data_IF_459108422465
#
_entry.id   IF_459108422465
#
_cell.length_a   1.000
_cell.length_b   1.000
_cell.length_c   1.000
_cell.angle_alpha   90.00
_cell.angle_beta   90.00
_cell.angle_gamma   90.00
#
_symmetry.space_group_name_H-M   'P 1'
#
loop_
_entity.id
_entity.type
_entity.pdbx_description
1 polymer ?
#
# COMPACT_ATOMS: atom_id res chain seq x y z
N UNK A 1 -68.45 -32.47 13.94
CA UNK A 1 -67.14 -32.55 13.30
C UNK A 1 -67.03 -31.67 12.19
N UNK A 2 -66.21 -30.39 12.69
CA UNK A 2 -66.60 -29.30 11.90
C UNK A 2 -64.85 -29.31 11.24
N UNK A 3 -64.95 -28.81 9.79
CA UNK A 3 -63.40 -29.02 9.39
C UNK A 3 -62.64 -28.04 9.44
N UNK A 4 -61.84 -27.67 10.11
CA UNK A 4 -60.75 -26.57 10.37
C UNK A 4 -60.10 -26.90 8.59
N UNK A 5 -60.43 -25.90 7.75
CA UNK A 5 -58.91 -25.56 6.63
C UNK A 5 -58.20 -24.64 7.68
N UNK A 6 -57.00 -24.96 8.04
CA UNK A 6 -55.47 -24.75 8.52
C UNK A 6 -55.02 -24.02 7.38
N UNK A 7 -55.71 -22.71 7.34
CA UNK A 7 -55.08 -21.73 6.49
C UNK A 7 -53.58 -21.97 6.72
N UNK A 8 -52.77 -22.11 5.99
CA UNK A 8 -51.48 -21.70 5.59
C UNK A 8 -51.11 -20.51 6.46
N UNK A 9 -50.71 -20.40 7.40
CA UNK A 9 -50.03 -19.11 8.24
C UNK A 9 -48.76 -19.36 8.54
N UNK A 10 -47.88 -19.28 7.20
CA UNK A 10 -46.65 -19.51 6.95
C UNK A 10 -46.74 -17.88 7.80
N UNK A 11 -46.77 -17.56 8.76
CA UNK A 11 -46.09 -16.40 9.18
C UNK A 11 -45.16 -16.15 8.89
N UNK A 12 -44.42 -15.46 7.72
CA UNK A 12 -43.55 -14.00 8.21
C UNK A 12 -42.69 -14.25 9.32
N UNK A 13 -41.85 -15.17 9.22
CA UNK A 13 -40.41 -15.08 9.10
C UNK A 13 -39.48 -13.51 8.57
N UNK A 14 -40.22 -12.64 8.85
CA UNK A 14 -39.83 -11.34 8.20
C UNK A 14 -38.05 -11.58 8.30
N UNK A 15 -37.45 -11.98 7.36
CA UNK A 15 -36.90 -11.08 6.22
C UNK A 15 -36.48 -9.31 6.79
N UNK A 16 -36.14 -9.66 8.04
CA UNK A 16 -35.21 -8.52 8.75
C UNK A 16 -33.53 -9.34 7.97
N UNK A 17 -33.98 -9.68 6.46
CA UNK A 17 -32.58 -9.40 5.93
C UNK A 17 -32.05 -8.03 6.21
N UNK A 18 -31.27 -7.55 7.14
CA UNK A 18 -30.34 -6.80 7.12
C UNK A 18 -29.89 -6.62 6.36
N UNK A 19 -30.75 -5.35 5.04
CA UNK A 19 -29.24 -4.93 3.80
C UNK A 19 -28.63 -4.33 4.25
N UNK A 20 -27.74 -5.41 5.21
CA UNK A 20 -26.33 -4.33 5.32
C UNK A 20 -25.75 -5.39 4.42
N UNK A 21 -24.74 -4.50 3.12
CA UNK A 21 -24.26 -4.92 2.41
C UNK A 21 -23.42 -6.27 2.45
N UNK A 22 -23.12 -7.08 1.80
CA UNK A 22 -22.00 -8.14 2.26
C UNK A 22 -20.38 -6.89 2.48
N UNK A 23 -20.39 -7.57 3.74
CA UNK A 23 -18.61 -6.94 3.97
C UNK A 23 -18.03 -7.09 2.59
N UNK A 24 -16.89 -6.66 2.82
CA UNK A 24 -16.09 -6.52 1.61
C UNK A 24 -14.95 -7.58 1.95
N UNK A 25 -15.25 -9.00 1.33
CA UNK A 25 -14.24 -9.71 1.93
C UNK A 25 -12.79 -9.30 1.36
N UNK A 26 -11.90 -8.93 2.70
CA UNK A 26 -10.61 -8.78 2.64
C UNK A 26 -9.60 -9.70 2.19
N UNK A 27 -8.73 -9.66 1.08
CA UNK A 27 -8.19 -11.11 0.30
C UNK A 27 -7.01 -11.38 1.17
N UNK A 28 -6.82 -12.70 1.47
CA UNK A 28 -6.26 -13.32 2.79
C UNK A 28 -4.50 -13.15 2.43
N UNK A 29 -4.23 -12.68 0.47
CA UNK A 29 -2.76 -12.75 0.47
C UNK A 29 -2.59 -11.40 1.18
N UNK A 30 -3.58 -10.15 1.48
CA UNK A 30 -3.03 -8.64 1.53
C UNK A 30 -2.29 -8.87 2.86
N UNK A 31 -3.01 -9.92 4.17
CA UNK A 31 -2.59 -9.90 5.31
C UNK A 31 -1.04 -10.49 5.45
N UNK A 32 -1.03 -11.59 4.53
CA UNK A 32 0.18 -11.78 4.31
C UNK A 32 1.44 -11.06 3.88
N UNK A 33 1.17 -10.51 3.08
CA UNK A 33 2.04 -9.35 2.47
C UNK A 33 2.10 -8.33 3.50
N UNK A 34 1.73 -7.55 4.35
CA UNK A 34 1.81 -6.49 4.86
C UNK A 34 2.48 -7.26 5.94
N UNK A 35 1.92 -8.31 6.66
CA UNK A 35 3.01 -9.05 7.49
C UNK A 35 4.07 -9.47 7.33
N UNK A 36 4.58 -9.42 5.97
CA UNK A 36 6.19 -9.38 5.31
C UNK A 36 6.41 -8.13 5.44
N UNK A 37 5.93 -7.07 4.97
CA UNK A 37 6.64 -5.79 4.79
C UNK A 37 7.53 -5.12 5.76
N UNK A 38 6.41 -5.42 6.81
CA UNK A 38 6.93 -4.69 8.30
C UNK A 38 8.31 -5.18 8.68
N UNK A 39 8.42 -6.57 8.91
CA UNK A 39 10.03 -7.03 9.14
C UNK A 39 11.05 -6.41 8.03
N UNK A 40 10.68 -6.42 6.60
CA UNK A 40 11.62 -5.94 5.76
C UNK A 40 11.97 -4.66 5.76
N UNK A 41 11.08 -3.91 6.30
CA UNK A 41 10.97 -2.51 6.23
C UNK A 41 12.37 -2.30 7.82
N UNK A 42 12.30 -2.50 8.23
CA UNK A 42 12.60 -2.89 9.61
C UNK A 42 14.04 -2.64 9.58
N UNK A 43 14.33 -4.32 9.15
CA UNK A 43 15.61 -4.78 8.66
C UNK A 43 16.31 -3.74 7.85
N UNK A 44 15.56 -3.27 6.63
CA UNK A 44 16.43 -2.09 5.70
C UNK A 44 16.79 -1.16 6.70
N UNK A 45 15.67 -0.39 7.46
CA UNK A 45 16.41 0.64 8.90
C UNK A 45 17.26 0.13 9.78
N UNK A 46 17.46 -0.89 10.06
CA UNK A 46 18.37 -1.49 10.93
C UNK A 46 20.02 -1.68 10.48
N UNK A 47 19.65 -1.86 9.14
CA UNK A 47 20.75 -2.29 8.06
C UNK A 47 21.61 -0.59 7.96
N UNK A 48 20.54 0.11 7.64
CA UNK A 48 20.81 1.61 7.30
C UNK A 48 21.51 2.29 8.40
N UNK A 49 20.73 2.24 9.72
CA UNK A 49 21.62 2.97 10.81
C UNK A 49 22.87 1.96 11.10
N UNK A 50 23.55 0.58 11.15
CA UNK A 50 24.72 0.57 11.13
C UNK A 50 25.44 0.75 10.90
N UNK A 51 25.14 1.15 8.96
CA UNK A 51 25.49 1.67 8.27
C UNK A 51 26.14 3.25 8.40
N UNK A 52 25.29 3.96 8.87
CA UNK A 52 25.32 4.79 9.27
C UNK A 52 25.94 5.36 10.09
N UNK A 53 26.18 4.56 11.33
CA UNK A 53 27.36 4.21 12.33
C UNK A 53 28.72 4.86 11.89
N UNK A 54 28.86 4.71 10.39
CA UNK A 54 30.27 3.94 10.06
C UNK A 54 31.12 5.42 8.79
N UNK A 55 29.72 6.27 8.72
CA UNK A 55 29.42 7.00 7.49
C UNK A 55 28.67 7.99 7.33
N UNK A 56 29.05 8.99 6.54
CA UNK A 56 27.94 10.34 6.14
C UNK A 56 26.67 10.08 6.19
N UNK A 57 26.00 10.87 6.67
CA UNK A 57 24.53 10.90 7.17
C UNK A 57 23.49 10.98 6.02
N UNK A 58 23.97 11.84 4.85
CA UNK A 58 22.72 12.21 4.03
C UNK A 58 22.58 11.17 3.08
N UNK A 59 23.50 10.10 3.16
CA UNK A 59 22.84 9.13 2.20
C UNK A 59 21.74 7.94 2.76
N UNK A 60 21.48 8.12 4.40
CA UNK A 60 20.76 7.36 4.55
C UNK A 60 19.31 8.06 4.68
N UNK A 61 18.97 9.43 4.62
CA UNK A 61 17.77 9.93 4.53
C UNK A 61 16.55 9.37 3.51
N UNK A 62 17.26 8.93 2.32
CA UNK A 62 15.93 8.19 1.71
C UNK A 62 15.46 6.64 2.11
N UNK A 63 16.27 6.08 2.87
CA UNK A 63 15.34 4.84 3.38
C UNK A 63 15.08 5.34 4.81
N UNK A 64 15.39 6.17 5.21
CA UNK A 64 14.81 6.86 7.04
C UNK A 64 13.29 7.24 6.64
N UNK A 65 13.28 7.94 5.70
CA UNK A 65 12.29 8.65 4.73
C UNK A 65 11.05 7.87 4.79
N UNK A 66 11.48 6.75 3.38
CA UNK A 66 11.39 5.35 3.24
C UNK A 66 10.05 4.75 4.23
N UNK A 67 11.13 4.37 5.28
CA UNK A 67 10.80 4.42 6.70
C UNK A 67 9.49 5.09 7.46
N UNK A 68 9.78 5.94 7.52
CA UNK A 68 8.79 6.71 8.32
C UNK A 68 7.15 6.75 7.33
N UNK A 69 7.36 7.20 6.12
CA UNK A 69 6.18 7.22 5.55
C UNK A 69 5.46 6.03 5.05
N UNK A 70 6.44 4.86 5.24
CA UNK A 70 5.28 3.60 4.83
C UNK A 70 4.94 3.35 6.03
N UNK A 71 5.42 3.48 7.42
CA UNK A 71 4.91 3.13 8.67
C UNK A 71 3.65 3.29 8.98
N UNK A 72 2.99 4.61 8.99
CA UNK A 72 1.47 5.14 8.98
C UNK A 72 0.86 3.90 8.12
N UNK A 73 1.12 3.44 6.79
CA UNK A 73 0.47 2.43 6.04
C UNK A 73 0.95 1.43 6.69
N UNK A 74 1.50 0.96 6.97
CA UNK A 74 1.48 -0.63 7.90
C UNK A 74 1.13 -0.59 9.07
N UNK A 75 0.97 0.34 9.50
CA UNK A 75 0.01 0.71 10.87
C UNK A 75 -1.87 0.58 10.48
N UNK A 76 -2.14 1.70 9.38
CA UNK A 76 -3.16 1.45 8.91
C UNK A 76 -4.03 0.08 8.42
N UNK A 77 -2.72 -1.02 7.81
CA UNK A 77 -3.07 -1.72 7.39
C UNK A 77 -3.12 -3.09 8.06
N UNK A 78 -2.27 -2.86 9.45
CA UNK A 78 -2.31 -3.84 10.88
C UNK A 78 -3.78 -3.42 10.74
N UNK A 79 -3.98 -2.44 11.36
CA UNK A 79 -4.85 -1.98 12.06
C UNK A 79 -6.64 -2.57 11.45
N UNK A 80 -6.36 -2.53 10.05
CA UNK A 80 -7.41 -2.48 9.36
C UNK A 80 -7.25 -4.34 9.67
N UNK A 81 -6.54 -5.12 9.52
CA UNK A 81 -6.54 -6.63 9.65
C UNK A 81 -7.33 -7.02 11.30
N UNK A 82 -7.07 -6.00 12.44
CA UNK A 82 -7.24 -6.37 13.64
C UNK A 82 -8.74 -5.39 13.63
N UNK A 83 -9.31 -4.88 13.25
CA UNK A 83 -10.54 -4.30 13.09
C UNK A 83 -11.79 -5.34 12.62
N UNK A 84 -10.84 -5.93 11.29
CA UNK A 84 -11.37 -7.15 10.59
C UNK A 84 -11.62 -8.45 11.47
N UNK A 85 -11.08 -8.66 12.26
CA UNK A 85 -11.16 -9.98 12.92
C UNK A 85 -11.74 -9.63 13.96
N UNK A 86 -11.88 -8.71 14.61
CA UNK A 86 -13.02 -7.74 15.86
C UNK A 86 -14.66 -7.71 15.53
N UNK A 87 -14.65 -7.50 14.27
CA UNK A 87 -16.09 -7.20 13.83
C UNK A 87 -16.33 -6.25 14.29
N UNK A 88 -15.79 -5.27 14.47
CA UNK A 88 -16.00 -3.49 15.05
C UNK A 88 -16.80 -3.02 13.46
N UNK A 89 -17.97 -3.19 13.09
CA UNK A 89 -18.56 -2.39 12.46
C UNK A 89 -18.06 -1.14 11.95
N UNK A 90 -17.03 -1.42 10.77
CA UNK A 90 -16.20 -0.19 10.28
C UNK A 90 -16.14 1.52 10.67
N UNK A 91 -15.68 1.78 11.65
CA UNK A 91 -15.85 3.58 12.02
C UNK A 91 -15.16 4.49 11.28
N UNK A 92 -13.78 2.79 10.56
CA UNK A 92 -12.71 3.63 9.57
C UNK A 92 -13.07 3.63 8.18
N UNK A 93 -13.17 4.04 7.29
CA UNK A 93 -13.50 4.18 6.05
C UNK A 93 -12.42 3.45 4.91
N UNK A 94 -11.38 3.44 5.39
CA UNK A 94 -10.46 2.55 4.79
C UNK A 94 -10.67 1.15 3.75
N UNK A 95 -10.70 1.41 2.77
CA UNK A 95 -10.98 0.54 1.41
C UNK A 95 -9.49 0.35 0.80
N UNK A 96 -8.93 -0.86 1.33
CA UNK A 96 -7.52 -0.99 0.80
C UNK A 96 -7.57 -1.34 -0.38
N UNK A 97 -8.39 -1.37 -1.16
CA UNK A 97 -8.68 -1.32 -2.69
C UNK A 97 -9.18 -0.10 -3.57
N UNK A 98 -9.11 1.22 -2.55
CA UNK A 98 -9.75 2.06 -2.66
C UNK A 98 -8.30 2.64 -4.04
N UNK A 99 -8.86 3.28 -5.01
CA UNK A 99 -7.51 4.09 -5.85
C UNK A 99 -6.67 4.81 -5.23
N UNK A 100 -6.74 5.17 -4.05
CA UNK A 100 -6.10 6.26 -3.63
C UNK A 100 -4.81 5.20 -2.57
N UNK A 101 -6.03 4.51 -1.69
CA UNK A 101 -4.80 3.11 -1.26
C UNK A 101 -3.60 3.11 -2.24
N UNK A 102 -4.12 2.62 -3.29
CA UNK A 102 -3.03 1.83 -4.47
C UNK A 102 -1.89 3.02 -4.79
N UNK A 103 -2.54 4.28 -4.99
CA UNK A 103 -1.37 5.58 -5.63
C UNK A 103 -0.57 5.80 -4.63
N UNK A 104 -0.69 5.51 -3.22
CA UNK A 104 -0.58 5.43 -2.10
C UNK A 104 0.73 4.58 -2.04
N UNK A 105 0.31 3.61 -1.93
CA UNK A 105 1.32 2.23 -1.98
C UNK A 105 2.21 2.00 -3.25
N UNK A 106 1.90 2.68 -4.45
CA UNK A 106 2.50 2.97 -5.44
C UNK A 106 3.68 4.19 -5.26
N UNK A 107 3.10 5.22 -4.50
CA UNK A 107 4.57 6.08 -4.22
C UNK A 107 5.35 5.61 -3.16
N UNK A 108 5.16 4.88 -2.24
CA UNK A 108 5.19 4.23 -1.18
C UNK A 108 6.51 3.64 -1.92
N UNK A 109 6.12 2.16 -3.30
CA UNK A 109 6.87 1.47 -3.50
C UNK A 109 8.34 2.50 -4.58
N UNK A 110 7.97 3.48 -4.90
CA UNK A 110 8.99 3.93 -6.12
C UNK A 110 9.55 4.86 -4.65
N UNK A 111 9.48 4.91 -3.50
CA UNK A 111 10.44 5.87 -2.45
C UNK A 111 11.41 5.02 -2.29
N UNK A 112 10.74 3.32 -1.67
CA UNK A 112 11.63 1.74 -1.51
C UNK A 112 13.09 1.98 -2.79
N UNK A 113 12.21 2.21 -4.37
CA UNK A 113 13.07 1.56 -5.10
C UNK A 113 14.41 2.89 -5.39
N UNK A 114 14.00 4.22 -4.53
CA UNK A 114 15.26 5.13 -4.93
C UNK A 114 16.06 4.79 -3.55
N UNK A 115 15.34 4.45 -2.08
CA UNK A 115 16.59 4.05 -1.47
C UNK A 115 17.37 3.23 -1.79
N UNK A 116 16.69 1.58 -2.41
CA UNK A 116 17.63 0.82 -3.18
C UNK A 116 18.61 0.91 -3.44
N UNK A 117 18.29 2.33 -4.71
CA UNK A 117 19.42 3.00 -5.82
C UNK A 117 20.49 3.09 -4.73
N UNK A 118 20.27 3.95 -3.81
CA UNK A 118 21.16 4.83 -3.12
C UNK A 118 22.53 3.80 -2.33
N UNK A 119 21.74 2.91 -1.94
CA UNK A 119 22.48 1.80 -0.72
C UNK A 119 23.19 0.91 -2.21
N UNK A 120 22.39 0.61 -3.28
CA UNK A 120 23.32 -0.46 -4.27
C UNK A 120 24.79 0.54 -4.87
N UNK A 121 24.25 1.99 -4.97
CA UNK A 121 25.09 3.08 -5.63
C UNK A 121 26.57 2.98 -4.47
N UNK A 122 26.09 3.22 -3.16
CA UNK A 122 26.83 2.58 -1.86
C UNK A 122 27.75 1.53 -2.61
N UNK A 123 27.13 0.14 -2.06
CA UNK A 123 27.48 -0.51 -2.08
C UNK A 123 28.70 -0.90 -3.47
N UNK A 124 28.33 -0.05 -4.31
CA UNK A 124 29.40 -0.15 -5.85
C UNK A 124 30.74 0.57 -5.75
N UNK A 125 30.65 1.52 -4.70
CA UNK A 125 31.69 2.92 -4.48
C UNK A 125 32.20 2.17 -3.25
N UNK A 126 31.96 1.29 -2.51
CA UNK A 126 32.84 0.57 -1.49
C UNK A 126 33.40 -0.58 -1.63
N UNK A 127 33.23 -0.70 -2.60
CA UNK A 127 33.91 -2.07 -3.71
C UNK A 127 35.09 -1.31 -4.84
N UNK A 128 34.78 -0.27 -4.96
CA UNK A 128 35.92 0.11 -5.71
C UNK A 128 37.30 0.65 -5.22
N UNK A 129 38.71 -0.03 -5.84
CA UNK A 129 39.98 0.18 -5.50
C UNK A 129 40.08 1.69 -5.37
N UNK A 130 40.66 2.02 -3.97
CA UNK A 130 41.20 3.63 -4.14
C UNK A 130 42.84 3.25 -3.80
N UNK A 131 43.04 4.33 -4.30
CA UNK A 131 44.51 4.96 -4.32
C UNK A 131 45.18 6.09 -3.19
N UNK A 132 45.53 5.76 -2.07
CA UNK A 132 46.24 6.15 -1.24
C UNK A 132 47.58 6.59 -1.19
N UNK A 133 47.62 7.55 -1.47
CA UNK A 133 49.35 8.31 -1.87
C UNK A 133 49.45 8.67 0.02
N UNK A 134 50.92 7.66 0.70
CA UNK A 134 51.82 7.90 1.62
C UNK A 134 52.85 8.91 1.72
N UNK A 135 53.05 9.96 1.98
CA UNK A 135 54.24 10.68 2.28
C UNK A 135 53.86 12.19 2.69
N UNK A 136 54.67 12.85 3.41
CA UNK A 136 55.10 14.28 3.81
C UNK A 136 55.05 14.79 2.79
N UNK A 137 54.42 16.56 2.78
CA UNK A 137 55.09 16.98 1.66
C UNK A 137 56.65 17.09 1.58
N UNK A 138 57.06 16.98 0.81
CA UNK A 138 58.67 17.50 1.06
C UNK A 138 59.42 16.21 1.24
N UNK A 139 59.44 15.22 1.23
CA UNK A 139 59.54 13.57 1.45
C UNK A 139 60.02 12.77 -0.25
N UNK A 140 61.49 12.50 -0.36
CA UNK A 140 61.58 12.41 -1.65
C UNK A 140 61.27 10.52 -2.07
N UNK A 141 60.00 9.90 -0.31
CA UNK A 141 59.60 8.53 -0.70
C UNK A 141 58.14 8.76 -0.71
N UNK A 142 57.61 9.47 -0.97
CA UNK A 142 55.97 9.21 -1.50
C UNK A 142 55.61 7.73 -2.77
N UNK A 143 55.22 6.60 -1.72
CA UNK A 143 54.78 5.91 -2.72
C UNK A 143 53.15 5.94 -2.56
N UNK A 144 51.95 5.39 -3.85
CA UNK A 144 50.73 5.12 -3.77
C UNK A 144 50.60 3.98 -3.61
N UNK A 145 49.88 2.98 -2.64
CA UNK A 145 49.11 1.85 -2.79
C UNK A 145 47.93 2.20 -2.86
N UNK A 146 47.12 0.93 -4.03
CA UNK A 146 45.68 0.61 -4.12
C UNK A 146 45.33 -0.83 -3.28
N UNK A 147 44.76 -0.07 -2.42
CA UNK A 147 43.68 -0.74 -1.41
C UNK A 147 42.86 -1.94 -2.38
N UNK A 148 42.70 -2.72 -1.87
CA UNK A 148 41.49 -3.41 -2.28
C UNK A 148 40.30 -3.57 -1.26
N UNK A 149 39.38 -3.56 -1.41
CA UNK A 149 38.56 -3.12 -0.45
C UNK A 149 37.97 -4.48 0.19
N UNK A 150 37.76 -4.91 1.26
CA UNK A 150 37.47 -5.88 1.73
C UNK A 150 36.19 -6.77 1.77
N UNK A 151 35.45 -7.69 1.07
CA UNK A 151 33.40 -7.11 1.08
C UNK A 151 32.70 -7.09 2.03
N UNK A 152 33.41 -7.63 3.37
CA UNK A 152 32.77 -7.32 4.17
C UNK A 152 32.32 -5.91 4.86
N UNK A 153 33.01 -4.90 4.21
CA UNK A 153 32.36 -3.06 4.39
C UNK A 153 31.55 -3.42 3.63
N UNK A 154 31.20 -3.85 2.52
CA UNK A 154 30.28 -3.71 1.58
C UNK A 154 28.37 -4.38 1.75
N UNK A 155 28.61 -5.67 2.50
CA UNK A 155 27.73 -6.32 3.24
C UNK A 155 26.86 -5.93 3.67
N UNK A 156 26.73 -4.43 4.65
CA UNK A 156 25.49 -3.77 5.21
C UNK A 156 25.11 -3.07 4.22
N UNK A 157 25.44 -1.97 3.17
CA UNK A 157 24.65 -1.50 2.31
C UNK A 157 23.92 -2.66 1.23
N UNK A 158 24.67 -3.14 0.71
CA UNK A 158 24.23 -4.77 0.47
C UNK A 158 22.96 -4.96 0.52
N UNK A 159 23.02 -5.00 1.76
CA UNK A 159 21.74 -6.45 2.91
C UNK A 159 20.73 -4.90 2.48
N UNK A 160 21.01 -3.65 3.44
CA UNK A 160 19.99 -2.86 3.31
C UNK A 160 19.37 -2.48 1.39
N UNK A 161 20.00 -2.72 0.75
CA UNK A 161 19.68 -2.84 -0.99
C UNK A 161 18.47 -3.41 -1.03
N UNK A 162 19.31 -4.57 -0.71
CA UNK A 162 18.33 -6.17 -0.90
C UNK A 162 16.96 -5.54 -0.32
N UNK A 163 16.79 -5.54 1.01
CA UNK A 163 15.92 -5.63 1.46
C UNK A 163 14.87 -4.63 1.34
N UNK A 164 15.07 -3.22 0.94
CA UNK A 164 14.68 -2.23 0.08
C UNK A 164 13.96 -2.67 -1.40
N UNK A 165 14.58 -3.43 -1.79
CA UNK A 165 14.15 -3.99 -3.58
C UNK A 165 12.91 -4.61 -2.75
N UNK A 166 13.11 -5.69 -1.84
CA UNK A 166 12.08 -6.40 -1.42
C UNK A 166 11.34 -6.00 -0.91
N UNK A 167 10.92 -4.79 -0.24
CA UNK A 167 10.42 -4.37 0.29
C UNK A 167 9.42 -3.23 -0.55
N UNK A 168 9.87 -2.88 -2.05
CA UNK A 168 9.58 -2.37 -2.98
C UNK A 168 8.49 -3.65 -3.85
N UNK A 169 9.04 -4.29 -3.55
CA UNK A 169 8.26 -5.66 -4.65
C UNK A 169 7.18 -6.17 -4.08
N UNK A 170 7.02 -6.34 -2.37
CA UNK A 170 5.42 -6.77 -1.82
C UNK A 170 4.92 -5.35 -1.83
N UNK A 171 4.63 -4.24 -1.77
CA UNK A 171 3.94 -2.77 -1.95
C UNK A 171 3.42 -3.03 -3.40
N UNK A 172 4.77 -3.56 -4.49
CA UNK A 172 3.73 -3.57 -5.75
C UNK A 172 3.18 -4.37 -6.00
N UNK A 173 3.10 -5.82 -5.09
CA UNK A 173 2.24 -7.34 -4.62
C UNK A 173 1.45 -6.54 -4.31
N UNK A 174 1.38 -5.19 -3.42
CA UNK A 174 -0.30 -5.18 -3.07
C UNK A 174 -1.01 -4.39 -3.86
N UNK A 175 -0.22 -3.47 -4.53
CA UNK A 175 -0.89 -2.53 -5.32
C UNK A 175 -1.33 -3.63 -6.88
N UNK A 176 -1.14 -4.75 -7.19
CA UNK A 176 -1.29 -5.69 -8.69
C UNK A 176 -2.48 -6.05 -7.71
N UNK A 177 -2.14 -6.92 -6.49
CA UNK A 177 -3.80 -7.55 -5.91
C UNK A 177 -4.78 -6.71 -5.23
N UNK A 178 -4.68 -5.24 -4.92
CA UNK A 178 -5.72 -4.87 -4.90
C UNK A 178 -6.35 -4.20 -6.26
N UNK A 179 -5.64 -4.08 -7.58
CA UNK A 179 -6.20 -3.46 -8.39
C UNK A 179 -6.67 -4.39 -9.35
N UNK A 180 -6.38 -6.17 -9.03
CA UNK A 180 -7.42 -7.01 -9.57
C UNK A 180 -8.60 -7.65 -8.99
N UNK A 181 -8.82 -7.11 -7.97
CA UNK A 181 -9.78 -7.07 -7.50
C UNK A 181 -10.87 -5.97 -7.44
N UNK A 182 -9.92 -4.56 -7.62
CA UNK A 182 -10.71 -3.47 -7.91
C UNK A 182 -11.80 -3.82 -9.46
N UNK A 183 -10.72 -4.24 -10.40
CA UNK A 183 -11.28 -4.38 -11.68
C UNK A 183 -11.99 -5.60 -12.20
N UNK A 184 -12.16 -6.82 -11.48
CA UNK A 184 -13.25 -8.20 -11.16
C UNK A 184 -14.34 -7.15 -10.58
N UNK A 185 -14.62 -6.41 -9.58
CA UNK A 185 -15.59 -5.88 -8.95
C UNK A 185 -16.48 -4.51 -9.59
N UNK A 186 -15.07 -4.76 -10.50
CA UNK A 186 -16.05 -3.64 -12.01
C UNK A 186 -16.64 -4.33 -12.87
N UNK A 187 -16.34 -5.57 -13.27
CA UNK A 187 -17.04 -5.88 -14.26
C UNK A 187 -18.32 -6.68 -13.79
N UNK A 188 -18.86 -7.46 -12.21
CA UNK A 188 -19.23 -7.72 -12.18
C UNK A 188 -21.05 -6.71 -11.62
N UNK A 189 -20.20 -5.78 -11.45
CA UNK A 189 -21.29 -4.78 -11.64
C UNK A 189 -21.76 -3.84 -12.92
N UNK A 190 -21.14 -4.30 -14.10
CA UNK A 190 -21.42 -4.08 -15.10
C UNK A 190 -22.82 -4.41 -15.92
N UNK A 191 -22.23 -6.39 -15.56
CA UNK A 191 -23.35 -7.16 -15.68
C UNK A 191 -24.35 -7.30 -15.28
N UNK A 192 -24.18 -6.39 -13.93
CA UNK A 192 -25.67 -6.77 -13.43
C UNK A 192 -26.42 -5.16 -13.55
N UNK A 193 -25.59 -4.44 -13.99
CA UNK A 193 -26.56 -3.24 -14.76
C UNK A 193 -26.93 -3.14 -15.74
N UNK A 194 -26.54 -3.73 -16.55
CA UNK A 194 -27.22 -4.71 -17.98
C UNK A 194 -28.33 -5.74 -18.00
N UNK A 195 -28.26 -6.84 -16.24
CA UNK A 195 -29.26 -7.40 -16.28
C UNK A 195 -30.34 -6.89 -15.63
N UNK A 196 -30.60 -5.30 -15.25
CA UNK A 196 -32.00 -4.73 -14.71
C UNK A 196 -32.60 -4.41 -15.79
N UNK A 197 -33.91 -5.00 -15.76
CA UNK A 197 -34.67 -4.83 -16.64
C UNK A 197 -34.75 -3.13 -16.82
N UNK A 198 -34.79 -3.18 -17.76
CA UNK A 198 -35.45 -1.48 -18.61
C UNK A 198 -36.80 -1.26 -18.23
N UNK A 199 -37.08 -1.30 -16.69
CA UNK A 199 -38.48 -0.40 -16.33
C UNK A 199 -38.62 1.21 -17.01
N UNK A 200 -38.97 0.79 -18.20
CA UNK A 200 -39.19 2.17 -18.94
C UNK A 200 -39.18 1.66 -20.76
N UNK A 201 -40.65 0.90 -20.85
CA UNK A 201 -41.45 0.94 -22.19
C UNK A 201 -42.62 0.68 -22.03
N UNK A 202 -43.18 1.21 -20.63
CA UNK A 202 -44.51 1.76 -20.69
C UNK A 202 -44.56 3.20 -21.18
N UNK A 203 -45.05 3.70 -21.96
CA UNK A 203 -45.41 5.10 -22.75
C UNK A 203 -45.38 6.34 -21.67
N UNK A 204 -45.40 7.36 -21.43
CA UNK A 204 -45.47 8.76 -20.96
C UNK A 204 -44.63 9.91 -21.82
N UNK A 205 -44.73 10.57 -22.36
CA UNK A 205 -44.59 11.32 -23.68
C UNK A 205 -42.66 12.12 -23.04
N UNK A 206 -42.66 11.94 -24.31
CA UNK A 206 -41.19 13.09 -24.04
C UNK A 206 -41.68 14.35 -24.29
N UNK A 207 -41.10 14.91 -22.70
CA UNK A 207 -41.00 16.35 -22.36
C UNK A 207 -39.17 16.50 -22.97
N UNK A 208 -38.67 17.78 -23.77
CA UNK A 208 -37.42 17.58 -23.25
C UNK A 208 -37.25 18.78 -22.77
N UNK A 209 -35.70 18.18 -22.10
CA UNK A 209 -35.25 19.77 -21.13
C UNK A 209 -33.72 18.67 -21.21
N UNK A 210 -32.93 19.86 -22.13
CA UNK A 210 -31.55 19.86 -22.58
C UNK A 210 -30.48 19.66 -21.42
N UNK A 211 -29.78 18.68 -21.71
CA UNK A 211 -28.63 18.08 -20.97
C UNK A 211 -27.77 19.50 -20.81
N UNK A 212 -27.41 19.89 -19.62
CA UNK A 212 -26.25 20.54 -19.23
C UNK A 212 -25.81 20.58 -17.82
N UNK A 213 -24.57 20.71 -17.73
CA UNK A 213 -24.22 20.67 -16.84
C UNK A 213 -24.12 19.78 -15.36
N UNK A 214 -23.48 18.36 -15.02
CA UNK A 214 -23.11 18.12 -13.86
C UNK A 214 -21.27 18.62 -13.71
N UNK A 215 -20.76 19.79 -14.16
CA UNK A 215 -19.89 19.75 -13.19
C UNK A 215 -20.03 21.07 -11.54
N UNK A 216 -19.58 20.59 -10.51
CA UNK A 216 -19.60 20.92 -9.52
C UNK A 216 -20.73 20.51 -8.46
N UNK A 217 -19.99 19.44 -7.09
CA UNK A 217 -21.07 19.54 -6.50
C UNK A 217 -19.53 18.41 -5.27
N UNK A 218 -18.15 18.91 -4.78
CA UNK A 218 -17.48 18.08 -3.95
C UNK A 218 -16.91 19.25 -3.08
N UNK A 219 -18.14 20.31 -2.32
CA UNK A 219 -17.55 21.21 -1.63
C UNK A 219 -18.76 21.40 -0.66
N UNK A 220 -18.67 20.16 0.05
CA UNK A 220 -19.16 20.23 1.85
C UNK A 220 -18.99 19.01 2.19
N UNK A 221 -17.83 18.82 2.80
CA UNK A 221 -17.71 18.18 4.74
C UNK A 221 -16.83 18.48 5.29
N UNK A 222 -17.01 19.71 5.55
CA UNK A 222 -15.91 20.32 6.40
C UNK A 222 -16.94 21.60 7.48
N UNK A 223 -17.98 20.89 8.14
CA UNK A 223 -18.27 21.70 9.21
C UNK A 223 -18.86 20.66 10.32
N UNK A 224 -18.61 19.95 11.26
CA UNK A 224 -18.95 19.33 12.65
C UNK A 224 -17.74 18.55 13.21
N UNK A 225 -16.78 19.25 14.06
CA UNK A 225 -15.85 19.03 14.63
C UNK A 225 -15.24 20.35 15.25
N UNK A 226 -16.82 20.63 16.33
CA UNK A 226 -16.71 21.36 17.56
C UNK A 226 -17.50 21.23 18.53
N UNK A 227 -17.27 20.61 19.68
CA UNK A 227 -17.55 19.99 20.84
C UNK A 227 -16.15 19.13 21.56
#
# INVERSE_FOLDING_TARGET
MIIVETSDVDDAASTTRTLTPPLPKIPSHFVKLIALSIPLSLISLITCLLDLAISWPIRAVPTILAFCLSFPYHTGAVLLVWLHKHQIASLISFTPASPRSMAHAGLLSAIWVVAAGFNIDRAIKIMEPYTACYGAPGQPHSYCALFGVTGDAAVAPALAAATALAEALVLIGVVVVCSLHWWRGREDRNEHAEAAPSAASTGIARTCFPRRLFLLSNRHYLSEWNE
#
